data_IF_898046103724
#
_entry.id   IF_898046103724
#
_cell.length_a   1.000
_cell.length_b   1.000
_cell.length_c   1.000
_cell.angle_alpha   90.00
_cell.angle_beta   90.00
_cell.angle_gamma   90.00
#
_symmetry.space_group_name_H-M   'P 1'
#
loop_
_entity.id
_entity.type
_entity.pdbx_description
1 polymer ?
#
# COMPACT_ATOMS: atom_id res chain seq x y z
N UNK A 1 9.48 10.10 36.16
CA UNK A 1 10.40 9.96 34.75
C UNK A 1 11.65 9.66 35.99
N UNK A 2 12.15 8.33 35.92
CA UNK A 2 13.44 7.77 36.00
C UNK A 2 14.75 8.66 35.37
N UNK A 3 15.56 9.40 35.64
CA UNK A 3 16.26 9.60 35.46
C UNK A 3 17.65 9.14 34.74
N UNK A 4 17.76 9.15 33.64
CA UNK A 4 18.76 8.17 32.75
C UNK A 4 20.23 9.00 32.85
N UNK A 5 20.98 8.49 33.90
CA UNK A 5 21.98 9.13 33.81
C UNK A 5 23.37 8.29 32.73
N UNK A 6 24.51 9.49 31.94
CA UNK A 6 25.31 8.63 31.31
C UNK A 6 26.22 8.08 31.99
N UNK A 7 26.79 6.87 30.96
CA UNK A 7 27.52 6.29 31.29
C UNK A 7 28.73 6.93 31.63
N UNK A 8 29.91 7.11 32.51
CA UNK A 8 31.02 7.85 32.94
C UNK A 8 31.89 7.64 31.61
N UNK A 9 32.24 6.58 30.98
CA UNK A 9 32.52 6.26 29.75
C UNK A 9 31.71 5.52 28.57
N UNK A 10 31.78 6.41 27.46
CA UNK A 10 30.82 6.11 26.33
C UNK A 10 31.58 4.20 25.90
N UNK A 11 30.34 3.65 25.76
CA UNK A 11 30.61 2.49 25.27
C UNK A 11 31.40 2.14 23.87
N UNK A 12 32.52 1.47 23.99
CA UNK A 12 33.01 1.06 22.79
C UNK A 12 33.28 0.15 22.16
N UNK A 13 32.48 0.73 20.96
CA UNK A 13 31.78 -0.23 19.54
C UNK A 13 33.38 -0.39 18.85
N UNK A 14 33.39 -2.01 18.34
CA UNK A 14 34.46 -2.42 17.83
C UNK A 14 34.43 -1.77 16.66
N UNK A 15 35.27 -1.35 15.57
CA UNK A 15 35.19 -0.41 14.20
C UNK A 15 34.63 -1.19 13.49
N UNK A 16 35.09 -3.13 13.31
CA UNK A 16 34.24 -4.49 12.66
C UNK A 16 32.90 -3.70 12.45
N UNK A 17 32.29 -3.62 13.49
CA UNK A 17 31.04 -3.91 13.92
C UNK A 17 30.36 -2.76 13.12
N UNK A 18 31.01 -1.55 13.39
CA UNK A 18 30.25 -0.30 12.60
C UNK A 18 29.97 -0.17 11.62
N UNK A 19 31.65 -1.05 10.88
CA UNK A 19 31.83 -0.79 9.56
C UNK A 19 31.02 -1.80 8.99
N UNK A 20 30.91 -2.93 9.29
CA UNK A 20 29.94 -4.37 9.24
C UNK A 20 28.40 -3.43 8.95
N UNK A 21 27.83 -2.59 9.50
CA UNK A 21 26.66 -2.38 9.32
C UNK A 21 26.69 -1.39 8.71
N UNK A 22 27.76 -0.60 8.47
CA UNK A 22 27.38 0.66 7.56
C UNK A 22 27.31 0.01 6.23
N UNK A 23 28.13 -1.12 5.60
CA UNK A 23 28.06 -1.66 4.93
C UNK A 23 26.34 -2.65 4.22
N UNK A 24 26.59 -3.15 5.41
CA UNK A 24 24.76 -4.12 5.11
C UNK A 24 23.65 -2.59 5.01
N UNK A 25 23.75 -1.59 5.93
CA UNK A 25 22.95 -0.35 5.57
C UNK A 25 22.89 0.00 4.02
N UNK A 26 23.86 0.22 3.57
CA UNK A 26 24.45 0.65 2.14
C UNK A 26 23.30 -0.52 1.09
N UNK A 27 24.02 -1.38 1.08
CA UNK A 27 23.64 -3.17 0.45
C UNK A 27 22.14 -3.51 0.26
N UNK A 28 21.38 -3.12 1.80
CA UNK A 28 20.19 -2.90 2.05
C UNK A 28 19.34 -2.36 1.24
N UNK A 29 19.68 -0.78 1.31
CA UNK A 29 19.15 -0.01 1.18
C UNK A 29 19.22 0.38 -0.69
N UNK A 30 20.55 -0.19 -1.18
CA UNK A 30 20.35 -0.38 -2.71
C UNK A 30 19.45 -1.46 -3.44
N UNK A 31 19.44 -2.65 -2.45
CA UNK A 31 18.17 -3.64 -2.81
C UNK A 31 16.84 -3.31 -2.42
N UNK A 32 16.42 -2.56 -1.58
CA UNK A 32 15.04 -2.04 -1.55
C UNK A 32 15.03 -0.95 -2.35
N UNK A 33 15.22 -0.05 -2.54
CA UNK A 33 15.73 0.92 -3.64
C UNK A 33 14.44 0.30 -5.18
N UNK A 34 16.19 -0.60 -5.68
CA UNK A 34 15.73 -1.12 -7.07
C UNK A 34 14.92 -2.24 -6.36
N UNK A 35 14.23 -3.18 -5.81
CA UNK A 35 13.16 -4.06 -6.05
C UNK A 35 11.65 -2.70 -6.16
N UNK A 36 11.88 -1.47 -4.92
CA UNK A 36 10.71 -0.72 -4.98
C UNK A 36 10.47 -0.31 -6.63
N UNK A 37 11.26 0.05 -7.25
CA UNK A 37 11.40 0.59 -8.49
C UNK A 37 10.89 -0.41 -9.48
N UNK A 38 11.20 -1.13 -9.60
CA UNK A 38 10.71 -2.40 -9.96
C UNK A 38 9.00 -2.55 -9.89
N UNK A 39 8.63 -2.74 -8.85
CA UNK A 39 7.49 -2.91 -8.16
C UNK A 39 6.80 -1.79 -8.56
N UNK A 40 6.80 -0.51 -8.80
CA UNK A 40 6.55 1.08 -9.25
C UNK A 40 6.42 0.54 -10.39
N UNK A 41 6.73 -0.12 -11.22
CA UNK A 41 6.87 -0.14 -12.92
C UNK A 41 5.56 -1.35 -12.99
N UNK A 42 5.78 -1.67 -12.16
CA UNK A 42 4.48 -2.87 -12.66
C UNK A 42 3.36 -2.97 -12.40
N UNK A 43 3.13 -2.11 -10.83
CA UNK A 43 1.99 -1.49 -10.14
C UNK A 43 1.20 -0.42 -11.19
N UNK A 44 2.33 0.26 -11.91
CA UNK A 44 1.61 1.05 -13.11
C UNK A 44 1.22 0.64 -14.59
N UNK A 45 2.48 -0.49 -14.70
CA UNK A 45 1.75 -1.29 -15.67
C UNK A 45 -0.16 -2.10 -15.57
N UNK A 46 0.24 -2.84 -14.31
CA UNK A 46 -0.77 -3.58 -13.67
C UNK A 46 -1.93 -2.64 -13.83
N UNK A 47 -2.02 -1.13 -13.26
CA UNK A 47 -3.22 -0.19 -13.33
C UNK A 47 -3.42 0.09 -14.38
N UNK A 48 -2.95 -0.13 -15.18
CA UNK A 48 -3.08 0.63 -17.15
C UNK A 48 -3.77 -1.11 -17.88
N UNK A 49 -3.77 -2.61 -17.46
CA UNK A 49 -4.08 -3.56 -18.01
C UNK A 49 -5.32 -3.42 -17.17
N UNK A 50 -5.47 -3.33 -15.77
CA UNK A 50 -6.52 -3.75 -15.42
C UNK A 50 -7.93 -2.50 -15.14
N UNK A 51 -7.26 -1.44 -15.59
CA UNK A 51 -8.14 -0.27 -16.13
C UNK A 51 -8.58 -0.83 -17.69
N UNK A 52 -7.82 -1.17 -18.40
CA UNK A 52 -8.17 -1.96 -19.52
C UNK A 52 -9.13 -3.47 -19.74
N UNK A 53 -9.21 -4.39 -18.51
CA UNK A 53 -9.35 -5.07 -18.69
C UNK A 53 -10.93 -5.43 -17.88
N UNK A 54 -11.56 -4.17 -16.63
CA UNK A 54 -12.45 -3.61 -15.98
C UNK A 54 -13.71 -4.16 -17.01
N UNK A 55 -13.86 -3.50 -17.58
CA UNK A 55 -14.76 -3.33 -18.63
C UNK A 55 -15.33 -4.41 -19.61
N UNK A 56 -14.23 -5.52 -20.44
CA UNK A 56 -13.96 -6.13 -20.72
C UNK A 56 -14.74 -7.86 -19.71
N UNK A 57 -14.12 -7.98 -19.00
CA UNK A 57 -14.58 -8.87 -17.77
C UNK A 57 -15.99 -8.93 -16.96
N UNK A 58 -16.51 -7.55 -17.02
CA UNK A 58 -18.01 -7.39 -16.69
C UNK A 58 -18.88 -7.72 -17.94
N UNK A 59 -18.51 -7.49 -19.06
CA UNK A 59 -19.24 -7.77 -20.19
C UNK A 59 -19.38 -9.67 -20.72
N UNK A 60 -18.24 -10.33 -20.26
CA UNK A 60 -18.44 -11.52 -20.41
C UNK A 60 -18.87 -12.38 -19.44
N UNK A 61 -18.52 -12.14 -18.13
CA UNK A 61 -19.45 -12.32 -17.06
C UNK A 61 -20.74 -12.07 -16.90
N UNK A 62 -21.66 -11.08 -17.16
CA UNK A 62 -23.11 -11.08 -17.85
C UNK A 62 -23.59 -11.92 -18.65
N UNK A 63 -22.95 -11.85 -19.73
CA UNK A 63 -22.65 -13.12 -20.95
C UNK A 63 -22.87 -14.48 -20.16
N UNK A 64 -22.25 -14.77 -19.78
CA UNK A 64 -22.11 -16.25 -19.25
C UNK A 64 -23.68 -16.71 -17.57
N UNK A 65 -23.96 -15.35 -16.91
CA UNK A 65 -24.56 -15.43 -16.13
C UNK A 65 -26.28 -15.41 -16.78
N UNK A 66 -26.34 -14.77 -17.59
CA UNK A 66 -27.75 -14.72 -18.89
C UNK A 66 -28.06 -15.77 -19.48
N UNK A 67 -26.66 -16.50 -20.35
CA UNK A 67 -26.88 -17.84 -20.67
C UNK A 67 -27.07 -19.01 -20.04
N UNK A 68 -26.63 -18.55 -18.53
CA UNK A 68 -26.63 -20.24 -17.38
C UNK A 68 -28.04 -19.95 -16.85
N UNK A 69 -28.31 -18.89 -16.65
CA UNK A 69 -29.46 -18.76 -15.42
C UNK A 69 -30.65 -18.11 -16.20
N UNK A 70 -30.80 -18.10 -17.39
CA UNK A 70 -31.76 -17.23 -18.51
C UNK A 70 -32.21 -16.20 -17.73
N UNK A 71 -30.97 -15.37 -17.21
CA UNK A 71 -31.53 -13.96 -17.19
C UNK A 71 -31.31 -13.03 -18.22
N UNK A 72 -32.67 -12.02 -18.17
CA UNK A 72 -32.22 -11.01 -18.78
C UNK A 72 -31.01 -10.05 -18.86
N UNK A 73 -30.43 -9.55 -19.54
CA UNK A 73 -28.76 -8.92 -19.82
C UNK A 73 -29.21 -7.87 -18.58
N UNK A 74 -29.88 -6.89 -18.44
CA UNK A 74 -30.42 -6.54 -17.29
C UNK A 74 -29.82 -6.43 -15.83
N UNK A 75 -30.42 -7.98 -15.88
CA UNK A 75 -30.83 -8.37 -14.31
C UNK A 75 -29.36 -9.01 -14.08
N UNK A 76 -29.16 -9.60 -15.10
CA UNK A 76 -27.74 -10.64 -15.28
C UNK A 76 -26.38 -9.48 -14.67
N UNK A 77 -26.18 -8.22 -15.52
CA UNK A 77 -25.46 -7.32 -15.62
C UNK A 77 -25.25 -7.02 -13.99
N UNK A 78 -26.77 -6.57 -13.43
CA UNK A 78 -27.01 -6.05 -12.44
C UNK A 78 -26.62 -6.54 -11.01
N UNK A 79 -26.45 -8.18 -11.31
CA UNK A 79 -26.06 -9.13 -10.16
C UNK A 79 -24.51 -9.38 -10.03
N UNK A 80 -23.97 -9.45 -11.61
CA UNK A 80 -22.67 -9.45 -11.43
C UNK A 80 -21.90 -8.24 -11.06
N UNK A 81 -22.84 -6.71 -11.17
CA UNK A 81 -22.06 -5.42 -10.72
C UNK A 81 -21.84 -5.29 -9.15
N UNK A 82 -23.42 -6.25 -8.67
CA UNK A 82 -23.20 -6.40 -7.34
C UNK A 82 -22.04 -7.26 -6.45
N UNK A 83 -22.00 -7.89 -7.31
CA UNK A 83 -21.11 -9.23 -6.65
C UNK A 83 -19.30 -8.76 -6.55
N UNK A 84 -19.11 -7.85 -7.92
CA UNK A 84 -17.74 -7.31 -8.43
C UNK A 84 -17.59 -6.30 -7.29
N UNK A 85 -18.89 -5.25 -6.83
CA UNK A 85 -18.66 -4.57 -6.04
C UNK A 85 -18.20 -4.46 -4.86
N UNK A 86 -19.28 -5.52 -4.42
CA UNK A 86 -18.64 -6.41 -2.74
C UNK A 86 -16.92 -6.95 -3.15
N UNK A 87 -16.84 -7.79 -3.91
CA UNK A 87 -15.40 -8.41 -3.98
C UNK A 87 -14.80 -6.95 -3.75
N UNK A 88 -14.88 -6.14 -4.50
CA UNK A 88 -14.16 -5.35 -4.87
C UNK A 88 -13.82 -4.35 -3.34
N UNK A 89 -14.56 -4.12 -2.71
CA UNK A 89 -14.56 -3.28 -1.55
C UNK A 89 -14.32 -4.18 -0.50
N UNK A 90 -14.21 -5.68 -0.40
CA UNK A 90 -13.62 -6.70 0.52
C UNK A 90 -12.00 -6.29 -0.04
N UNK A 91 -11.91 -6.56 -0.98
CA UNK A 91 -10.25 -6.78 -1.48
C UNK A 91 -9.81 -5.21 -1.09
N UNK A 92 -10.59 -4.19 -1.82
CA UNK A 92 -9.90 -2.58 -1.58
C UNK A 92 -9.75 -2.03 -0.29
N UNK A 93 -10.57 -2.79 0.64
CA UNK A 93 -10.23 -2.64 2.21
C UNK A 93 -9.51 -3.39 2.84
N UNK A 94 -9.27 -4.76 2.69
CA UNK A 94 -8.01 -5.02 3.10
C UNK A 94 -6.71 -4.46 2.66
N UNK A 95 -6.59 -4.44 1.21
CA UNK A 95 -5.16 -3.49 0.72
C UNK A 95 -5.13 -1.74 1.30
N UNK A 96 -6.04 -1.39 2.03
CA UNK A 96 -6.36 -0.21 2.40
C UNK A 96 -5.64 0.11 4.19
N UNK A 97 -6.58 -1.13 4.53
CA UNK A 97 -5.78 -1.13 6.19
C UNK A 97 -4.74 -1.80 6.10
N UNK A 98 -4.15 -2.97 5.12
CA UNK A 98 -2.70 -3.08 5.19
C UNK A 98 -2.00 -2.48 5.09
N UNK A 99 -1.83 -1.51 4.14
CA UNK A 99 -1.61 0.24 3.66
C UNK A 99 -1.05 1.35 4.57
N UNK A 100 -2.55 1.38 5.18
CA UNK A 100 -2.43 2.31 6.59
C UNK A 100 -1.66 1.95 7.47
N UNK A 101 -1.55 0.43 7.82
CA UNK A 101 -0.47 -0.47 9.28
C UNK A 101 0.85 0.16 8.94
N UNK A 102 1.07 -0.08 7.70
CA UNK A 102 2.78 -0.51 7.17
C UNK A 102 2.94 1.46 7.24
N UNK A 103 2.23 1.73 6.81
CA UNK A 103 2.36 3.49 6.76
C UNK A 103 2.47 4.17 8.35
N UNK A 104 1.57 3.96 9.13
CA UNK A 104 1.31 3.99 10.46
C UNK A 104 2.24 3.29 11.47
N UNK A 105 2.87 1.80 10.93
CA UNK A 105 4.34 1.15 11.52
C UNK A 105 5.70 2.21 10.83
N UNK A 106 5.61 2.89 9.92
CA UNK A 106 6.62 3.29 9.79
C UNK A 106 6.98 4.60 10.60
N UNK A 107 5.83 5.55 10.60
CA UNK A 107 5.96 6.62 11.38
C UNK A 107 6.50 6.21 12.57
N UNK A 108 5.85 5.35 13.19
CA UNK A 108 5.95 4.66 14.73
C UNK A 108 7.58 4.03 14.49
N UNK A 109 8.32 3.15 13.56
CA UNK A 109 9.19 3.20 13.63
C UNK A 109 10.50 4.00 13.32
N UNK A 110 10.07 5.20 12.85
CA UNK A 110 10.82 6.49 12.69
C UNK A 110 10.99 7.62 14.02
N UNK A 111 10.06 7.13 14.71
CA UNK A 111 9.78 8.07 15.88
C UNK A 111 10.68 7.37 16.99
N UNK A 112 10.24 5.90 17.04
CA UNK A 112 11.01 5.42 18.07
C UNK A 112 12.87 4.84 17.38
N UNK A 113 12.95 5.17 16.08
CA UNK A 113 14.58 5.01 15.81
C UNK A 113 14.69 6.59 16.59
N UNK A 114 14.36 7.69 16.20
CA UNK A 114 14.66 9.27 16.38
C UNK A 114 14.72 8.80 18.34
N UNK A 115 13.99 8.30 19.21
CA UNK A 115 13.97 8.63 20.40
C UNK A 115 15.08 7.66 20.92
N UNK A 116 15.44 6.30 20.36
CA UNK A 116 16.31 4.84 21.23
C UNK A 116 17.38 5.77 20.76
N UNK A 117 17.79 5.75 19.07
CA UNK A 117 19.46 6.48 18.72
C UNK A 117 19.32 7.54 19.84
N UNK A 118 18.39 8.54 20.46
CA UNK A 118 19.25 9.86 21.33
C UNK A 118 19.22 9.01 22.27
N UNK A 119 18.65 8.17 22.99
CA UNK A 119 18.82 7.59 24.50
C UNK A 119 20.46 6.88 24.68
N UNK A 120 20.75 6.12 23.56
CA UNK A 120 21.42 5.46 23.31
C UNK A 120 22.63 6.09 23.13
N UNK A 121 22.68 6.83 22.12
CA UNK A 121 23.68 8.12 21.85
C UNK A 121 24.09 9.29 23.48
N UNK A 122 22.98 9.53 24.04
CA UNK A 122 23.17 10.12 25.48
C UNK A 122 23.73 8.95 26.39
N UNK A 123 23.27 7.78 26.55
CA UNK A 123 23.24 6.62 27.52
C UNK A 123 25.22 6.31 27.33
N UNK A 124 25.35 6.05 26.16
CA UNK A 124 26.48 5.06 25.70
C UNK A 124 27.26 5.79 24.69
N UNK A 125 27.14 7.06 24.20
CA UNK A 125 28.09 7.68 23.21
C UNK A 125 27.07 8.06 21.95
N UNK A 126 27.67 8.90 21.29
CA UNK A 126 27.84 8.86 19.29
C UNK A 126 28.09 7.38 18.69
N UNK A 127 28.81 6.93 18.69
CA UNK A 127 29.43 5.65 18.30
C UNK A 127 27.67 5.02 18.48
N UNK A 128 27.79 4.27 18.93
CA UNK A 128 26.43 3.21 20.09
C UNK A 128 24.98 3.95 19.16
N UNK A 129 24.90 5.03 19.52
CA UNK A 129 23.96 6.21 18.68
C UNK A 129 23.25 5.49 17.11
N UNK A 130 24.83 5.73 16.69
CA UNK A 130 24.93 5.54 15.01
C UNK A 130 24.59 4.19 14.85
N UNK A 131 25.90 3.29 15.44
CA UNK A 131 24.97 1.40 15.31
C UNK A 131 23.53 1.32 15.35
N UNK A 132 23.00 1.84 15.87
CA UNK A 132 21.81 1.43 16.73
C UNK A 132 20.37 2.07 15.52
N UNK A 133 21.08 3.49 15.28
CA UNK A 133 20.31 4.16 14.14
C UNK A 133 19.94 3.14 12.31
N UNK A 134 21.50 3.11 12.18
CA UNK A 134 21.90 2.17 11.25
C UNK A 134 21.03 0.38 11.23
N UNK A 135 21.18 0.05 12.35
CA UNK A 135 20.68 -1.52 12.39
C UNK A 135 19.31 -1.25 12.54
N UNK A 136 18.06 -0.29 12.92
CA UNK A 136 17.20 -0.07 12.96
C UNK A 136 16.61 0.30 10.91
N UNK A 137 17.58 0.87 10.35
CA UNK A 137 17.62 1.10 8.75
C UNK A 137 17.77 0.10 8.14
N UNK A 138 18.89 -0.90 8.35
CA UNK A 138 18.95 -2.02 7.83
C UNK A 138 17.67 -3.20 8.08
N UNK A 139 16.67 -3.16 9.23
CA UNK A 139 15.51 -3.77 9.33
C UNK A 139 14.53 -3.78 8.75
N UNK A 140 14.55 -2.53 8.69
CA UNK A 140 13.73 -1.58 7.42
C UNK A 140 13.73 -1.84 5.75
N UNK A 141 14.93 -1.50 5.63
CA UNK A 141 15.45 -2.12 4.33
C UNK A 141 14.96 -3.56 3.84
N UNK A 142 15.41 -4.35 4.50
CA UNK A 142 15.49 -5.73 4.51
C UNK A 142 13.35 -6.43 4.58
N UNK A 143 12.63 -5.47 5.10
CA UNK A 143 11.01 -5.37 5.53
C UNK A 143 10.62 -4.58 4.51
N UNK A 144 11.02 -3.79 3.55
CA UNK A 144 10.62 -3.40 1.97
C UNK A 144 11.29 -4.22 1.14
N UNK A 145 12.22 -4.82 0.94
CA UNK A 145 13.18 -5.95 0.21
C UNK A 145 12.07 -7.03 -0.32
N UNK A 146 11.66 -7.13 1.06
CA UNK A 146 10.94 -8.53 1.12
C UNK A 146 9.85 -8.72 0.76
N UNK A 147 9.29 -7.49 1.02
CA UNK A 147 7.36 -7.28 0.77
C UNK A 147 7.53 -6.94 -0.58
N UNK A 148 8.15 -6.38 -1.39
CA UNK A 148 8.62 -6.09 -2.76
C UNK A 148 8.77 -7.54 -3.53
N UNK A 149 9.89 -8.03 -2.81
CA UNK A 149 9.77 -9.61 -3.33
C UNK A 149 8.67 -10.45 -3.62
N UNK A 150 7.90 -10.20 -2.36
CA UNK A 150 6.88 -11.09 -2.44
C UNK A 150 5.54 -10.50 -3.43
N UNK A 151 5.43 -9.28 -4.23
CA UNK A 151 4.78 -8.68 -5.14
C UNK A 151 5.20 -8.99 -6.60
N UNK A 152 6.48 -8.86 -6.35
CA UNK A 152 7.54 -9.85 -8.02
C UNK A 152 6.99 -11.02 -8.29
N UNK A 153 6.16 -11.68 -7.22
CA UNK A 153 6.30 -13.24 -7.43
C UNK A 153 4.89 -13.44 -8.44
N UNK A 154 5.27 -14.31 -9.60
CA UNK A 154 3.78 -14.98 -10.47
C UNK A 154 2.67 -14.27 -9.90
N UNK A 155 2.62 -15.17 -8.56
CA UNK A 155 1.23 -15.32 -7.82
C UNK A 155 1.11 -13.31 -7.18
N UNK A 156 1.88 -13.00 -6.71
CA UNK A 156 1.81 -11.48 -6.51
C UNK A 156 1.43 -10.53 -7.27
N UNK A 157 2.16 -10.98 -8.83
CA UNK A 157 1.63 -9.86 -10.10
C UNK A 157 0.42 -10.22 -10.36
N UNK A 158 -0.65 -11.38 -9.87
CA UNK A 158 -1.64 -11.92 -10.53
C UNK A 158 -2.51 -11.19 -9.59
N UNK A 159 -2.00 -11.41 -8.10
CA UNK A 159 -2.74 -10.32 -6.82
C UNK A 159 -2.85 -9.14 -7.03
N UNK A 160 -2.15 -8.49 -7.45
CA UNK A 160 -1.92 -6.99 -7.48
C UNK A 160 -2.62 -6.79 -8.81
N UNK A 161 -2.38 -7.43 -10.06
CA UNK A 161 -3.47 -6.97 -11.45
C UNK A 161 -5.11 -7.26 -11.20
N UNK A 162 -5.25 -8.23 -10.00
CA UNK A 162 -6.73 -8.47 -9.38
C UNK A 162 -7.06 -7.52 -8.74
N UNK A 163 -6.34 -7.20 -7.84
CA UNK A 163 -6.71 -5.86 -6.88
C UNK A 163 -7.34 -4.78 -8.20
N UNK A 164 -6.07 -4.05 -9.18
CA UNK A 164 -6.18 -3.06 -9.79
C UNK A 164 -7.74 -3.03 -10.52
N UNK A 165 -7.62 -4.52 -10.96
CA UNK A 165 -8.89 -4.29 -11.70
C UNK A 165 -10.50 -4.42 -11.01
N UNK A 166 -9.98 -4.68 -9.80
CA UNK A 166 -11.04 -4.60 -8.72
C UNK A 166 -11.39 -3.36 -8.59
N UNK A 167 -10.45 -2.32 -8.11
CA UNK A 167 -10.44 -1.47 -7.91
C UNK A 167 -11.38 0.06 -8.52
N UNK A 168 -10.65 -0.46 -10.06
CA UNK A 168 -11.00 0.24 -11.12
C UNK A 168 -12.40 0.24 -11.31
N UNK A 169 -13.21 -1.22 -11.36
CA UNK A 169 -14.31 -1.28 -11.13
C UNK A 169 -15.52 -0.52 -10.09
N UNK A 170 -14.56 -0.52 -8.65
CA UNK A 170 -15.41 0.01 -8.05
C UNK A 170 -15.38 2.12 -8.23
N UNK A 171 -13.98 2.55 -8.94
CA UNK A 171 -14.26 3.87 -9.00
C UNK A 171 -15.06 4.34 -10.37
N UNK A 172 -15.20 3.74 -11.01
CA UNK A 172 -16.02 4.03 -12.14
C UNK A 172 -18.15 3.86 -11.38
N UNK A 173 -18.46 2.82 -10.55
CA UNK A 173 -19.27 2.97 -9.80
C UNK A 173 -19.74 3.90 -9.10
N UNK A 174 -18.39 4.45 -8.47
CA UNK A 174 -18.42 5.62 -7.51
C UNK A 174 -18.65 6.93 -8.72
N UNK A 175 -18.09 6.99 -9.21
CA UNK A 175 -17.89 7.95 -10.55
C UNK A 175 -19.26 8.70 -11.44
N UNK A 176 -20.20 7.31 -11.40
CA UNK A 176 -21.96 7.50 -11.96
C UNK A 176 -22.38 7.99 -10.66
N UNK A 177 -22.42 7.20 -9.22
CA UNK A 177 -23.20 7.72 -7.98
C UNK A 177 -22.92 9.16 -7.93
N UNK A 178 -21.67 9.59 -7.98
CA UNK A 178 -21.32 11.57 -7.90
C UNK A 178 -21.54 11.74 -9.20
N UNK A 179 -21.93 12.08 -10.06
CA UNK A 179 -22.71 12.53 -11.53
C UNK A 179 -23.88 12.17 -11.31
N UNK A 180 -24.15 10.98 -10.47
CA UNK A 180 -25.69 11.10 -10.48
C UNK A 180 -26.51 12.24 -8.99
N UNK A 181 -25.89 12.00 -8.28
CA UNK A 181 -26.05 13.34 -7.45
C UNK A 181 -25.55 14.49 -8.10
N UNK A 182 -25.09 15.13 -8.57
CA UNK A 182 -24.78 16.46 -8.76
C UNK A 182 -25.89 16.54 -9.99
N UNK A 183 -25.96 16.00 -10.45
CA UNK A 183 -27.56 16.33 -11.35
C UNK A 183 -28.79 16.27 -10.89
N UNK A 184 -28.97 15.58 -9.74
CA UNK A 184 -29.86 15.94 -8.92
C UNK A 184 -29.91 17.06 -7.91
N UNK A 185 -29.02 17.39 -7.58
CA UNK A 185 -28.57 18.95 -7.08
C UNK A 185 -28.49 20.04 -7.88
N UNK A 186 -28.29 19.72 -9.23
CA UNK A 186 -28.59 21.02 -10.17
C UNK A 186 -29.83 21.18 -10.49
N UNK A 187 -30.80 20.23 -10.82
CA UNK A 187 -31.55 20.08 -10.84
C UNK A 187 -32.68 20.69 -9.94
N UNK A 188 -32.49 20.17 -8.62
CA UNK A 188 -33.39 21.10 -7.10
C UNK A 188 -32.80 22.30 -6.87
N UNK A 189 -31.68 22.91 -8.02
CA UNK A 189 -31.40 24.19 -7.84
C UNK A 189 -32.23 25.51 -8.97
N UNK A 190 -32.49 24.49 -9.76
CA UNK A 190 -33.09 25.31 -11.11
C UNK A 190 -34.94 25.50 -11.20
N UNK A 191 -35.48 24.58 -10.07
CA UNK A 191 -36.82 24.36 -9.51
C UNK A 191 -37.27 25.61 -8.51
N UNK A 192 -36.23 25.98 -8.07
CA UNK A 192 -36.36 26.71 -6.99
C UNK A 192 -36.06 28.36 -7.25
N UNK A 193 -35.96 28.65 -8.74
CA UNK A 193 -36.33 30.12 -9.39
C UNK A 193 -37.21 30.17 -10.52
N UNK A 194 -37.80 29.37 -10.37
CA UNK A 194 -39.50 29.30 -11.54
C UNK A 194 -40.61 29.61 -10.34
N UNK A 195 -40.71 30.26 -9.11
CA UNK A 195 -41.80 31.22 -8.51
C UNK A 195 -41.80 32.57 -7.99
#
# INVERSE_FOLDING_TARGET
MERIEPKEKPATISPKVESGIKVAKNVSKGAANVTSYIVSQIDHASHAVGHYLAPRIHSKGTQLLSVTFKYSEEKASKKVDNAFLVAAGAVGGVITVFGGLVNAGGILAQSLSTNTVKIVEHKYGEPAGAVAGDTINVAGNIFVAGSNLMHLTPHGLLEVAAAEITMGVVEDHRAVLEHSLENKHSMAGSSSKID
#
